data_IF_764594296373
#
_entry.id   IF_764594296373
#
_cell.length_a   1.000
_cell.length_b   1.000
_cell.length_c   1.000
_cell.angle_alpha   90.00
_cell.angle_beta   90.00
_cell.angle_gamma   90.00
#
_symmetry.space_group_name_H-M   'P 1'
#
loop_
_entity.id
_entity.type
_entity.pdbx_description
1 polymer ?
#
# COMPACT_ATOMS: atom_id res chain seq x y z
N UNK A 1 15.15 -17.65 -16.44
CA UNK A 1 14.21 -17.67 -16.11
C UNK A 1 13.49 -17.50 -14.37
N UNK A 2 13.82 -15.84 -14.35
CA UNK A 2 13.74 -15.74 -12.48
C UNK A 2 12.40 -15.86 -11.80
N UNK A 3 12.67 -16.74 -10.55
CA UNK A 3 11.37 -16.57 -10.11
C UNK A 3 10.89 -15.31 -9.23
N UNK A 4 9.84 -15.25 -10.36
CA UNK A 4 8.62 -13.83 -9.43
C UNK A 4 9.11 -14.07 -8.00
N UNK A 5 9.47 -13.10 -7.18
CA UNK A 5 8.98 -13.23 -5.89
C UNK A 5 7.82 -12.38 -5.70
N UNK A 6 6.89 -12.67 -4.94
CA UNK A 6 5.77 -12.16 -4.55
C UNK A 6 5.74 -11.87 -3.43
N UNK A 7 5.27 -10.51 -2.91
CA UNK A 7 5.55 -10.05 -1.31
C UNK A 7 4.00 -10.03 -1.28
N UNK A 8 3.37 -10.76 0.03
CA UNK A 8 2.26 -10.11 0.59
C UNK A 8 2.05 -9.28 1.85
N UNK A 9 1.46 -8.60 1.13
CA UNK A 9 0.43 -6.94 2.31
C UNK A 9 -0.86 -6.85 2.66
N UNK A 10 -0.87 -6.98 4.08
CA UNK A 10 -2.15 -7.17 4.34
C UNK A 10 -2.70 -5.67 4.80
N UNK A 11 -3.49 -5.39 4.42
CA UNK A 11 -4.11 -4.27 4.29
C UNK A 11 -5.10 -3.95 5.77
N UNK A 12 -4.83 -2.79 6.54
CA UNK A 12 -5.56 -2.80 7.51
C UNK A 12 -7.55 -2.39 7.84
N UNK A 13 -7.90 -3.21 8.69
CA UNK A 13 -9.24 -3.76 8.33
C UNK A 13 -9.72 -2.02 8.63
N UNK A 14 -9.33 -0.84 9.40
CA UNK A 14 -9.91 0.43 10.01
C UNK A 14 -9.29 1.34 8.50
N UNK A 15 -8.58 1.02 7.44
CA UNK A 15 -7.94 1.52 6.50
C UNK A 15 -9.19 1.98 5.55
N UNK A 16 -9.64 3.49 4.98
CA UNK A 16 -11.06 3.86 4.74
C UNK A 16 -10.74 3.38 3.16
N UNK A 17 -11.94 2.82 2.87
CA UNK A 17 -11.61 2.18 1.27
C UNK A 17 -12.09 3.55 0.42
N UNK A 18 -11.82 4.10 -0.73
CA UNK A 18 -12.53 4.90 -1.95
C UNK A 18 -13.26 3.80 -2.82
N UNK A 19 -14.28 4.36 -2.75
CA UNK A 19 -15.18 3.97 -3.77
C UNK A 19 -15.79 2.38 -3.68
N UNK A 20 -16.10 2.11 -2.82
CA UNK A 20 -16.90 0.96 -2.20
C UNK A 20 -16.77 -0.31 -2.48
N UNK A 21 -15.14 -0.60 -2.86
CA UNK A 21 -14.63 -1.77 -2.86
C UNK A 21 -13.86 -2.06 -1.44
N UNK A 22 -14.27 -2.76 -0.54
CA UNK A 22 -13.51 -3.00 0.48
C UNK A 22 -11.89 -3.81 -0.16
N UNK A 23 -11.21 -3.33 -0.31
CA UNK A 23 -9.89 -3.82 -0.42
C UNK A 23 -9.33 -4.61 1.29
N UNK A 24 -9.99 -5.73 1.69
CA UNK A 24 -10.03 -6.39 2.42
C UNK A 24 -9.15 -7.66 1.69
N UNK A 25 -7.50 -8.19 2.67
CA UNK A 25 -6.98 -9.35 2.45
C UNK A 25 -5.19 -9.14 2.11
N UNK A 26 -4.83 -10.05 1.69
CA UNK A 26 -3.51 -10.21 1.76
C UNK A 26 -3.53 -9.67 0.00
N UNK A 27 -2.64 -8.43 -0.44
CA UNK A 27 -2.25 -7.88 -1.89
C UNK A 27 -0.86 -8.25 -2.64
N UNK A 28 -1.06 -8.59 -3.31
CA UNK A 28 -0.11 -9.44 -3.94
C UNK A 28 0.89 -8.45 -4.97
N UNK A 29 2.19 -8.20 -4.36
CA UNK A 29 3.33 -7.21 -5.17
C UNK A 29 4.10 -7.85 -6.00
N UNK A 30 4.84 -7.72 -6.72
CA UNK A 30 5.96 -8.60 -7.71
C UNK A 30 7.01 -7.64 -6.86
N UNK A 31 8.59 -8.42 -6.38
CA UNK A 31 9.72 -7.54 -5.85
C UNK A 31 9.80 -6.37 -6.68
N UNK A 32 9.45 -5.91 -7.69
CA UNK A 32 9.45 -4.41 -8.32
C UNK A 32 8.43 -3.61 -8.03
N UNK A 33 7.57 -3.86 -7.89
CA UNK A 33 6.17 -3.41 -7.27
C UNK A 33 6.38 -3.14 -5.77
N UNK A 34 7.14 -3.82 -4.93
CA UNK A 34 7.36 -3.93 -3.69
C UNK A 34 8.30 -2.93 -3.38
N UNK A 35 9.34 -2.95 -4.30
CA UNK A 35 10.33 -1.91 -4.05
C UNK A 35 9.91 -0.72 -4.20
N UNK A 36 9.13 0.00 -5.16
CA UNK A 36 8.45 1.23 -5.88
C UNK A 36 7.95 1.22 -4.37
N UNK A 37 6.66 0.59 -3.81
CA UNK A 37 5.43 0.83 -2.80
C UNK A 37 6.42 1.18 -1.18
N UNK A 38 7.37 0.32 -0.98
CA UNK A 38 8.36 0.73 0.11
C UNK A 38 8.89 2.04 0.13
N UNK A 39 9.24 2.66 -1.15
CA UNK A 39 10.09 3.77 -1.32
C UNK A 39 8.53 5.03 -1.40
N UNK A 40 7.32 5.01 -1.65
CA UNK A 40 6.06 5.52 -1.44
C UNK A 40 6.02 6.26 -0.26
N UNK A 41 6.36 5.38 1.08
CA UNK A 41 6.76 6.13 2.72
C UNK A 41 7.32 6.74 2.87
N UNK A 42 8.33 7.35 1.69
CA UNK A 42 8.85 8.93 2.39
C UNK A 42 7.98 10.06 1.30
N UNK A 43 7.14 9.60 0.72
CA UNK A 43 6.27 10.81 0.08
C UNK A 43 7.20 11.13 -1.29
N UNK A 44 8.27 10.20 -1.70
CA UNK A 44 8.69 11.32 -3.04
C UNK A 44 7.68 11.17 -4.29
N UNK A 45 8.46 12.28 -4.84
CA UNK A 45 7.86 12.00 -6.27
C UNK A 45 7.93 10.84 -7.14
N UNK A 46 7.34 10.51 -8.02
CA UNK A 46 7.78 9.67 -9.28
C UNK A 46 9.22 9.81 -9.75
N UNK A 47 10.03 11.08 -9.98
CA UNK A 47 11.26 11.23 -9.94
C UNK A 47 12.05 11.31 -9.38
N UNK A 48 12.15 11.23 -7.81
CA UNK A 48 12.97 11.08 -7.15
C UNK A 48 12.56 9.75 -6.76
N UNK A 49 11.47 8.81 -6.91
CA UNK A 49 11.57 7.62 -7.43
C UNK A 49 12.30 6.73 -8.16
N UNK A 50 12.46 7.03 -9.09
CA UNK A 50 13.11 6.97 -10.42
C UNK A 50 14.70 7.22 -10.31
N UNK A 51 15.44 7.96 -9.79
CA UNK A 51 16.56 8.49 -9.28
C UNK A 51 16.93 7.15 -8.13
N UNK A 52 16.39 6.96 -6.78
CA UNK A 52 16.78 6.44 -5.97
C UNK A 52 16.20 4.89 -6.70
N UNK A 53 16.15 4.09 -7.49
CA UNK A 53 15.27 2.73 -7.92
C UNK A 53 16.25 2.09 -9.45
N UNK A 54 16.85 3.68 -9.67
CA UNK A 54 17.77 3.27 -11.21
C UNK A 54 16.82 3.10 -12.12
N UNK A 55 15.30 3.70 -12.06
CA UNK A 55 14.41 3.33 -13.14
C UNK A 55 14.09 4.83 -13.98
N UNK A 56 13.30 4.73 -15.12
CA UNK A 56 12.57 5.77 -15.76
C UNK A 56 11.63 6.04 -15.11
N UNK A 57 10.92 7.23 -15.39
CA UNK A 57 9.88 8.00 -14.69
C UNK A 57 8.81 7.12 -15.59
N UNK A 58 8.82 6.95 -16.77
CA UNK A 58 7.39 6.46 -16.67
C UNK A 58 7.28 4.98 -16.45
N UNK A 59 8.57 3.88 -15.89
CA UNK A 59 8.38 3.03 -15.38
C UNK A 59 8.30 2.87 -13.80
N UNK A 60 8.14 3.94 -13.13
CA UNK A 60 7.72 4.29 -12.17
C UNK A 60 6.72 4.94 -12.12
N UNK A 61 5.93 5.64 -12.82
CA UNK A 61 4.34 5.67 -13.19
C UNK A 61 3.59 4.30 -13.35
N UNK A 62 4.25 3.09 -13.99
CA UNK A 62 3.67 1.99 -14.31
C UNK A 62 3.61 1.59 -12.96
N UNK A 63 4.52 0.96 -12.82
CA UNK A 63 4.16 0.72 -11.21
C UNK A 63 3.12 1.01 -10.06
N UNK A 64 3.52 2.69 -10.27
CA UNK A 64 2.30 3.02 -9.12
C UNK A 64 1.45 2.82 -9.49
N UNK A 65 1.04 2.84 -10.63
CA UNK A 65 -0.20 2.64 -11.80
C UNK A 65 -1.01 1.30 -10.89
N UNK A 66 -0.41 0.19 -11.48
CA UNK A 66 -0.58 -1.17 -10.72
C UNK A 66 -0.44 -1.60 -9.68
N UNK A 67 0.28 -1.08 -8.99
CA UNK A 67 0.21 -1.04 -7.10
C UNK A 67 -1.35 -0.75 -6.94
N UNK A 68 -1.83 0.54 -7.09
CA UNK A 68 -2.62 1.58 -6.61
C UNK A 68 -3.93 0.62 -7.07
N UNK A 69 -4.31 0.05 -8.30
CA UNK A 69 -4.81 -0.91 -9.11
C UNK A 69 -5.26 -2.04 -8.37
N UNK A 70 -3.94 -3.17 -7.71
CA UNK A 70 -4.10 -3.84 -7.12
C UNK A 70 -3.91 -3.95 -5.28
N UNK A 71 -4.25 -2.63 -4.85
CA UNK A 71 -4.69 -2.05 -4.08
C UNK A 71 -6.27 -1.21 -3.64
N UNK A 72 -6.91 -1.86 -4.80
CA UNK A 72 -8.18 -1.33 -5.17
C UNK A 72 -8.16 0.08 -5.44
N UNK A 73 -7.75 0.73 -5.95
CA UNK A 73 -7.95 1.76 -6.80
C UNK A 73 -7.49 3.28 -6.07
N UNK A 74 -7.28 3.00 -4.74
CA UNK A 74 -6.66 3.77 -3.69
C UNK A 74 -5.89 5.05 -4.09
N UNK A 75 -5.41 5.97 -3.43
CA UNK A 75 -5.07 7.44 -3.95
C UNK A 75 -3.47 7.08 -3.16
N UNK A 76 -2.90 8.25 -4.14
CA UNK A 76 -1.32 7.90 -4.13
C UNK A 76 -1.41 8.10 -2.18
N UNK A 77 -1.59 8.92 -1.45
CA UNK A 77 -1.87 9.56 -0.47
C UNK A 77 -1.95 8.20 0.61
N UNK A 78 -2.99 7.45 0.47
CA UNK A 78 -3.45 6.02 1.06
C UNK A 78 -1.90 5.29 0.77
N UNK A 79 -1.55 5.05 -1.14
CA UNK A 79 -0.56 4.12 -0.92
C UNK A 79 0.70 4.43 0.24
N UNK A 80 0.64 5.29 0.07
CA UNK A 80 1.99 6.31 1.19
C UNK A 80 1.93 5.30 2.48
N UNK A 81 1.05 5.99 2.84
CA UNK A 81 0.22 5.64 4.34
C UNK A 81 0.21 3.93 4.91
N UNK A 82 0.07 3.32 3.25
CA UNK A 82 0.27 1.67 3.63
C UNK A 82 1.72 1.37 3.50
N UNK A 83 2.42 2.12 2.86
CA UNK A 83 3.48 1.99 2.37
C UNK A 83 4.31 2.31 3.97
N UNK A 84 4.18 3.36 4.43
CA UNK A 84 4.58 3.63 6.13
C UNK A 84 4.59 2.82 6.46
N UNK A 85 3.41 2.08 6.97
CA UNK A 85 2.84 1.31 7.86
C UNK A 85 3.14 -0.48 7.94
N UNK A 86 3.37 -0.59 6.35
CA UNK A 86 4.10 -1.67 5.67
C UNK A 86 5.85 -1.60 6.46
N UNK A 87 6.56 -0.38 6.64
CA UNK A 87 7.79 -0.43 7.08
C UNK A 87 8.22 -0.34 8.59
N UNK A 88 7.49 -0.03 8.84
CA UNK A 88 6.92 -0.10 10.61
C UNK A 88 6.55 -1.46 11.52
N UNK A 89 6.29 -2.26 10.29
CA UNK A 89 6.26 -4.01 10.43
C UNK A 89 4.87 -4.11 11.36
N UNK A 90 3.41 -4.21 10.63
CA UNK A 90 2.46 -3.45 11.17
C UNK A 90 2.27 -4.27 12.29
N UNK A 91 2.12 -3.70 13.59
CA UNK A 91 1.65 -4.16 14.53
C UNK A 91 0.21 -3.64 15.12
N UNK A 92 -0.26 -4.63 15.29
CA UNK A 92 -1.93 -4.39 15.70
C UNK A 92 -1.52 -4.52 17.52
N UNK A 93 -1.04 -3.77 18.05
CA UNK A 93 -1.37 -3.41 19.44
C UNK A 93 -2.93 -3.20 19.47
N UNK A 94 -3.49 -4.35 19.76
CA UNK A 94 -4.64 -4.49 20.99
C UNK A 94 -6.16 -3.97 20.36
N UNK A 95 -6.66 -4.83 19.49
CA UNK A 95 -8.01 -4.70 19.74
C UNK A 95 -8.54 -6.14 20.58
N UNK A 96 -8.46 -6.04 22.38
CA UNK A 96 -8.82 -6.55 23.22
C UNK A 96 -10.60 -5.76 22.82
N UNK A 97 -11.35 -6.78 22.99
CA UNK A 97 -12.76 -6.45 22.76
C UNK A 97 -13.63 -5.26 23.47
N UNK A 98 -14.01 -4.05 22.92
CA UNK A 98 -14.96 -3.65 23.52
C UNK A 98 -16.22 -2.64 23.04
N UNK A 99 -17.48 -3.46 23.01
CA UNK A 99 -18.94 -2.58 23.21
C UNK A 99 -19.14 -1.64 21.53
N UNK A 100 -20.06 -1.87 21.33
CA UNK A 100 -20.97 -1.53 20.35
C UNK A 100 -21.46 -0.50 21.31
N UNK A 101 -21.13 1.31 20.34
CA UNK A 101 -21.90 2.32 21.43
C UNK A 101 -22.40 3.15 19.83
N UNK A 102 -23.56 2.66 19.81
CA UNK A 102 -24.77 4.04 20.20
C UNK A 102 -24.76 5.37 19.39
N UNK A 103 -25.46 5.34 18.33
CA UNK A 103 -25.88 6.46 17.63
C UNK A 103 -26.83 7.27 18.51
N UNK A 104 -26.29 8.23 18.80
CA UNK A 104 -27.34 9.51 19.46
C UNK A 104 -28.55 10.07 18.55
N UNK A 105 -29.82 10.21 18.86
CA UNK A 105 -30.31 10.45 18.01
C UNK A 105 -30.44 11.98 18.31
#
# INVERSE_FOLDING_TARGET
MGTVRVVSFSVPAWFPPRGGEEVRGEVQLTEQESAVFLCLATGASNAELAGELQLSVSTVKFHVHNIRAKLGGISRLQACLLAALAREGTRPGGLSGGGAAAVPR
#
